data_IF_036452905008
#
_entry.id   IF_036452905008
#
_cell.length_a   1.000
_cell.length_b   1.000
_cell.length_c   1.000
_cell.angle_alpha   90.00
_cell.angle_beta   90.00
_cell.angle_gamma   90.00
#
_symmetry.space_group_name_H-M   'P 1'
#
loop_
_entity.id
_entity.type
_entity.pdbx_description
1 polymer ?
#
# COMPACT_ATOMS: atom_id res chain seq x y z
N UNK A 1 22.33 16.69 -20.55
CA UNK A 1 21.37 17.04 -20.34
C UNK A 1 20.48 16.54 -19.16
N UNK A 2 21.57 16.78 -18.01
CA UNK A 2 20.85 15.72 -16.73
C UNK A 2 19.62 16.58 -16.29
N UNK A 3 19.02 15.63 -16.40
CA UNK A 3 17.14 15.99 -15.79
C UNK A 3 17.33 15.64 -14.17
N UNK A 4 17.31 16.78 -13.00
CA UNK A 4 17.88 16.51 -11.82
C UNK A 4 16.21 16.30 -11.50
N UNK A 5 15.31 15.40 -11.04
CA UNK A 5 14.67 14.90 -10.37
C UNK A 5 13.97 16.41 -9.26
N UNK A 6 13.55 17.39 -8.52
CA UNK A 6 12.87 17.92 -7.94
C UNK A 6 12.13 17.22 -7.33
N UNK A 7 12.57 16.66 -5.75
CA UNK A 7 11.72 15.59 -5.13
C UNK A 7 10.86 16.14 -4.04
N UNK A 8 9.90 16.34 -3.71
CA UNK A 8 8.90 17.16 -3.08
C UNK A 8 9.48 16.39 -1.80
N UNK A 9 10.12 16.47 -0.42
CA UNK A 9 10.27 16.14 0.50
C UNK A 9 8.91 16.70 1.34
N UNK A 10 8.11 15.62 1.73
CA UNK A 10 7.61 15.32 2.58
C UNK A 10 7.79 15.07 4.07
N UNK A 11 8.34 15.72 4.84
CA UNK A 11 9.03 15.21 5.87
C UNK A 11 10.25 14.78 5.81
N UNK A 12 11.38 14.95 6.31
CA UNK A 12 12.57 14.19 6.40
C UNK A 12 12.74 13.92 8.08
N UNK A 13 12.19 12.42 7.55
CA UNK A 13 12.56 11.61 9.31
C UNK A 13 14.00 11.66 8.61
N UNK A 14 14.72 12.15 10.24
CA UNK A 14 16.08 12.08 10.06
C UNK A 14 16.27 11.10 11.52
N UNK A 15 15.85 9.98 10.57
CA UNK A 15 16.50 9.00 11.93
C UNK A 15 17.88 8.61 12.31
N UNK A 16 18.18 9.01 13.83
CA UNK A 16 19.16 8.94 14.64
C UNK A 16 20.01 7.15 14.99
N UNK A 17 18.96 5.95 14.69
CA UNK A 17 19.59 5.02 15.09
C UNK A 17 18.59 4.33 14.07
N UNK A 18 19.49 3.36 13.82
CA UNK A 18 18.68 2.14 12.58
C UNK A 18 17.27 1.32 13.01
N UNK A 19 17.23 1.35 14.44
CA UNK A 19 16.05 1.31 15.13
C UNK A 19 14.82 2.28 14.81
N UNK A 20 14.92 3.74 14.55
CA UNK A 20 13.78 4.56 14.12
C UNK A 20 14.34 4.62 12.38
N UNK A 21 14.36 3.84 11.69
CA UNK A 21 14.39 4.22 10.21
C UNK A 21 12.58 3.58 9.68
N UNK A 22 12.58 4.35 9.13
CA UNK A 22 11.14 3.94 8.04
C UNK A 22 11.52 3.06 7.09
N UNK A 23 10.48 2.01 6.96
CA UNK A 23 10.57 1.01 6.63
C UNK A 23 9.79 0.42 5.25
N UNK A 24 9.01 1.42 5.11
CA UNK A 24 7.84 1.90 4.16
C UNK A 24 8.12 3.59 3.58
N UNK A 25 7.80 3.65 2.29
CA UNK A 25 7.98 5.08 1.66
C UNK A 25 7.31 5.09 0.19
N UNK A 26 6.13 6.36 0.32
CA UNK A 26 5.55 6.58 -0.58
C UNK A 26 6.34 7.58 -1.60
N UNK A 27 6.34 7.49 -2.96
CA UNK A 27 7.32 8.68 -4.05
C UNK A 27 5.80 9.01 -4.42
N UNK A 28 5.69 10.41 -4.91
CA UNK A 28 4.68 10.62 -4.94
C UNK A 28 5.88 11.91 -6.38
N UNK A 29 4.85 11.59 -7.83
CA UNK A 29 5.53 12.25 -9.20
C UNK A 29 5.38 14.07 -9.10
N UNK A 30 6.18 14.85 -9.24
CA UNK A 30 6.51 15.92 -9.54
C UNK A 30 5.04 16.84 -9.83
N UNK A 31 4.35 16.19 -11.34
CA UNK A 31 3.61 16.31 -11.54
C UNK A 31 2.23 16.46 -10.74
N UNK A 32 2.19 15.82 -9.93
CA UNK A 32 1.02 15.84 -8.82
C UNK A 32 1.56 17.53 -7.97
N UNK A 33 0.55 18.61 -8.38
CA UNK A 33 1.14 19.68 -7.61
C UNK A 33 1.05 19.19 -5.74
N UNK A 34 2.02 19.93 -5.27
CA UNK A 34 2.14 19.82 -3.83
C UNK A 34 0.94 20.31 -3.26
N UNK A 35 0.55 21.45 -3.09
CA UNK A 35 -0.95 21.88 -2.64
C UNK A 35 -2.09 20.78 -2.68
N UNK A 36 -2.21 19.51 -4.00
CA UNK A 36 -3.18 18.38 -3.61
C UNK A 36 -2.35 17.34 -2.76
N UNK A 37 -1.20 17.50 -2.09
CA UNK A 37 -0.94 16.73 -1.62
C UNK A 37 -0.91 16.61 -0.21
N UNK A 38 -1.56 16.10 1.06
CA UNK A 38 -1.94 16.03 2.71
C UNK A 38 -0.75 15.33 2.94
N UNK A 39 0.25 15.78 3.76
CA UNK A 39 1.08 15.01 4.67
C UNK A 39 0.11 14.85 5.90
N UNK A 40 0.59 13.60 6.44
CA UNK A 40 -0.10 13.19 7.84
C UNK A 40 0.79 12.77 8.84
N UNK A 41 0.33 13.15 10.18
CA UNK A 41 1.38 13.23 11.19
C UNK A 41 1.40 11.93 11.41
N UNK A 42 1.40 10.54 11.14
CA UNK A 42 1.61 9.41 11.40
C UNK A 42 3.09 8.66 12.23
N UNK A 43 3.32 8.64 13.22
CA UNK A 43 4.77 8.28 13.85
C UNK A 43 4.36 6.69 14.11
N UNK A 44 5.10 5.96 12.74
CA UNK A 44 5.41 4.90 12.79
C UNK A 44 6.16 4.22 12.05
N UNK A 45 7.33 3.21 12.21
CA UNK A 45 8.15 2.93 11.42
C UNK A 45 7.31 1.63 10.36
N UNK A 46 6.55 1.50 10.31
CA UNK A 46 6.38 -0.08 9.30
C UNK A 46 4.99 0.87 8.44
N UNK A 47 4.28 2.26 8.95
CA UNK A 47 3.11 2.65 8.53
C UNK A 47 3.65 3.69 7.91
N UNK A 48 3.57 4.10 6.17
CA UNK A 48 3.67 5.76 5.62
C UNK A 48 2.18 5.58 5.25
N UNK A 49 1.98 6.96 5.54
CA UNK A 49 0.91 7.67 4.92
C UNK A 49 0.84 9.25 4.35
N UNK A 50 -0.19 8.82 3.04
CA UNK A 50 -0.52 10.39 2.52
C UNK A 50 -1.46 10.27 1.82
N UNK A 51 -2.04 12.14 1.78
CA UNK A 51 -3.55 11.85 0.57
C UNK A 51 -3.54 12.62 -0.06
N UNK A 52 -3.98 12.30 -1.18
CA UNK A 52 -3.73 13.07 -2.44
C UNK A 52 -5.00 13.49 -2.77
N UNK A 53 -5.40 15.29 -2.79
CA UNK A 53 -6.49 15.59 -3.35
C UNK A 53 -7.10 15.37 -4.69
N UNK A 54 -8.15 14.17 -4.80
CA UNK A 54 -8.94 14.10 -6.05
C UNK A 54 -9.98 14.29 -6.60
N UNK A 55 -10.56 14.10 -7.83
CA UNK A 55 -11.90 14.28 -8.22
C UNK A 55 -13.01 12.90 -8.22
N UNK A 56 -13.62 12.22 -7.34
CA UNK A 56 -14.42 11.39 -7.13
C UNK A 56 -15.75 11.63 -7.03
N UNK A 57 -16.44 11.01 -8.36
CA UNK A 57 -17.74 11.07 -8.75
C UNK A 57 -18.02 12.86 -8.48
N UNK A 58 -16.96 13.63 -9.08
CA UNK A 58 -17.95 14.77 -9.61
C UNK A 58 -17.43 15.99 -8.32
N UNK A 59 -16.85 15.53 -7.04
CA UNK A 59 -16.32 16.15 -5.86
C UNK A 59 -14.89 15.73 -5.80
N UNK A 60 -14.39 16.85 -4.66
CA UNK A 60 -13.45 16.99 -4.54
C UNK A 60 -13.03 15.72 -3.16
N UNK A 61 -12.26 14.83 -3.62
CA UNK A 61 -12.00 13.92 -2.16
C UNK A 61 -10.46 13.69 -1.59
N UNK A 62 -10.02 13.20 -0.40
CA UNK A 62 -8.92 13.08 -0.38
C UNK A 62 -8.59 11.59 -0.40
N UNK A 63 -7.95 11.03 -1.29
CA UNK A 63 -7.88 9.87 -1.77
C UNK A 63 -6.15 9.32 -0.82
N UNK A 64 -6.80 8.43 0.19
CA UNK A 64 -5.77 8.20 1.02
C UNK A 64 -4.63 7.22 0.16
N UNK A 65 -3.73 6.83 0.62
CA UNK A 65 -2.30 6.07 0.06
C UNK A 65 -2.02 5.80 1.29
N UNK A 66 -1.83 4.59 1.85
CA UNK A 66 -1.42 3.90 3.02
C UNK A 66 -0.08 2.77 2.74
N UNK A 67 0.91 3.13 2.88
CA UNK A 67 2.08 2.03 2.72
C UNK A 67 2.81 1.12 4.38
N UNK A 68 2.77 -0.20 3.86
CA UNK A 68 2.73 -1.13 5.32
C UNK A 68 4.06 -1.88 4.72
N UNK A 69 4.98 -2.05 5.88
CA UNK A 69 6.05 -2.95 5.60
C UNK A 69 5.48 -3.85 7.00
N UNK A 70 5.00 -5.38 6.66
CA UNK A 70 4.77 -5.82 8.32
C UNK A 70 6.03 -6.80 8.61
N UNK A 71 6.75 -6.49 9.74
CA UNK A 71 8.00 -7.37 9.97
C UNK A 71 7.73 -9.04 10.21
N UNK A 72 8.44 -9.61 9.89
CA UNK A 72 8.32 -11.32 9.57
C UNK A 72 8.41 -11.82 11.34
N UNK A 73 8.97 -11.24 11.79
CA UNK A 73 9.62 -11.85 12.86
C UNK A 73 8.26 -11.37 14.18
N UNK A 74 7.81 -10.42 13.94
CA UNK A 74 6.69 -9.84 15.05
C UNK A 74 5.55 -9.89 14.63
N UNK A 75 5.44 -9.60 13.25
CA UNK A 75 3.90 -9.05 12.81
C UNK A 75 3.23 -7.93 13.13
N UNK A 76 3.81 -7.15 13.91
CA UNK A 76 3.74 -5.92 14.79
C UNK A 76 2.84 -5.03 14.00
N UNK A 77 2.96 -4.90 12.60
CA UNK A 77 2.36 -4.26 11.37
C UNK A 77 0.96 -4.04 11.35
N UNK A 78 0.42 -5.24 11.40
CA UNK A 78 -0.91 -5.87 11.47
C UNK A 78 -1.75 -5.19 12.45
N UNK A 79 -1.42 -5.11 13.82
CA UNK A 79 -1.80 -4.05 14.71
C UNK A 79 -1.88 -2.64 14.69
N UNK A 80 -0.86 -2.31 14.86
CA UNK A 80 -0.23 -1.03 13.61
C UNK A 80 -1.19 -0.32 12.45
N UNK A 81 -1.99 -1.05 11.92
CA UNK A 81 -2.75 -0.88 11.13
C UNK A 81 -4.01 -1.09 11.34
N UNK A 82 -4.37 -1.82 12.39
CA UNK A 82 -5.87 -1.89 13.20
C UNK A 82 -6.01 -0.66 14.17
N UNK A 83 -4.94 0.07 15.14
CA UNK A 83 -4.91 1.20 15.33
C UNK A 83 -5.17 2.15 14.32
N UNK A 84 -4.24 2.35 12.95
CA UNK A 84 -4.46 3.03 12.18
C UNK A 84 -6.15 3.19 11.82
N UNK A 85 -7.11 2.07 11.65
CA UNK A 85 -8.08 2.12 10.28
C UNK A 85 -8.70 2.62 11.40
N UNK A 86 -9.10 2.51 12.80
CA UNK A 86 -10.17 2.80 14.04
C UNK A 86 -9.62 4.60 13.82
N UNK A 87 -8.82 4.72 13.49
CA UNK A 87 -8.59 6.49 13.44
C UNK A 87 -9.11 7.19 12.53
N UNK A 88 -8.79 6.79 11.33
CA UNK A 88 -9.06 7.35 9.97
C UNK A 88 -9.84 6.70 8.69
N UNK A 89 -10.34 5.35 9.50
CA UNK A 89 -11.79 4.83 8.20
C UNK A 89 -12.70 4.99 8.64
N UNK A 90 -13.68 5.51 7.70
CA UNK A 90 -14.95 6.14 7.68
C UNK A 90 -15.71 5.32 6.40
N UNK A 91 -16.32 5.63 6.26
CA UNK A 91 -17.56 5.10 4.61
C UNK A 91 -17.14 6.12 3.60
N UNK A 92 -16.66 6.83 3.82
CA UNK A 92 -16.63 8.03 2.78
C UNK A 92 -15.23 8.05 2.06
N UNK A 93 -13.99 8.09 3.69
CA UNK A 93 -12.80 8.33 2.99
C UNK A 93 -12.20 7.20 2.06
N UNK A 94 -11.91 7.69 0.74
CA UNK A 94 -11.11 6.55 -0.29
C UNK A 94 -10.02 6.46 0.42
N UNK A 95 -9.79 4.98 0.08
CA UNK A 95 -8.54 4.47 0.59
C UNK A 95 -7.34 3.43 0.15
N UNK A 96 -6.59 3.13 -0.25
CA UNK A 96 -5.78 1.84 -0.76
C UNK A 96 -4.45 1.60 0.19
N UNK A 97 -4.18 0.22 0.45
CA UNK A 97 -3.60 0.07 1.19
C UNK A 97 -2.32 -1.07 0.70
N UNK A 98 -1.12 -0.77 0.44
CA UNK A 98 -0.30 -1.60 -0.65
C UNK A 98 0.54 -1.65 0.97
N UNK A 99 0.47 -3.55 0.87
CA UNK A 99 2.04 -3.86 2.48
C UNK A 99 3.04 -5.25 1.29
N UNK A 100 3.52 -5.36 1.73
CA UNK A 100 4.27 -6.36 2.23
C UNK A 100 3.77 -6.82 3.68
N UNK A 101 3.28 -8.24 3.51
CA UNK A 101 2.64 -8.51 4.57
C UNK A 101 3.40 -9.15 5.17
N UNK A 102 4.54 -10.09 5.13
CA UNK A 102 4.80 -11.45 5.55
C UNK A 102 3.79 -12.46 5.71
N UNK A 103 2.93 -12.55 5.48
CA UNK A 103 1.86 -13.27 6.22
C UNK A 103 1.39 -14.45 4.72
N UNK A 104 1.76 -15.57 5.52
CA UNK A 104 1.06 -16.78 4.42
C UNK A 104 -0.04 -16.82 4.58
N UNK A 105 -1.01 -17.29 3.44
CA UNK A 105 -2.58 -17.70 3.72
C UNK A 105 -3.07 -18.37 2.46
N UNK A 106 -3.67 -19.70 2.57
CA UNK A 106 -4.58 -19.67 1.11
C UNK A 106 -4.85 -19.25 0.17
N UNK A 107 -5.30 -17.62 0.93
CA UNK A 107 -6.23 -17.25 0.19
C UNK A 107 -5.62 -16.17 -1.46
N UNK A 108 -3.97 -16.32 -0.82
CA UNK A 108 -3.52 -14.97 -1.45
C UNK A 108 -2.01 -15.82 -2.17
N UNK A 109 -1.55 -17.17 -1.59
CA UNK A 109 -0.75 -17.87 -1.96
C UNK A 109 -0.85 -19.09 -3.16
N UNK A 110 -0.02 -19.79 -3.52
CA UNK A 110 -0.59 -20.53 -4.27
C UNK A 110 -0.86 -21.49 -4.20
N UNK A 111 -2.21 -22.28 -5.03
CA UNK A 111 -2.68 -23.76 -4.70
C UNK A 111 -2.22 -24.40 -4.13
N UNK A 112 -2.47 -25.28 -3.06
CA UNK A 112 -1.56 -26.05 -2.09
C UNK A 112 -0.60 -25.96 -1.19
N UNK A 113 0.06 -24.41 -1.35
CA UNK A 113 0.67 -23.72 -0.08
C UNK A 113 0.05 -24.18 1.53
N UNK A 114 0.87 -25.24 1.62
CA UNK A 114 0.32 -25.76 3.12
C UNK A 114 0.91 -24.88 4.42
N UNK A 115 1.37 -23.58 4.40
CA UNK A 115 2.16 -22.99 5.25
C UNK A 115 0.52 -21.72 5.14
N UNK A 116 0.47 -21.00 6.86
CA UNK A 116 -0.80 -19.81 6.93
C UNK A 116 -0.12 -19.46 8.47
N UNK A 117 -0.25 -18.25 8.55
CA UNK A 117 0.38 -17.29 9.59
C UNK A 117 -1.09 -17.22 10.23
N UNK A 118 -1.12 -17.55 11.50
CA UNK A 118 -2.70 -17.21 12.40
C UNK A 118 -2.93 -15.71 12.07
N UNK A 119 -1.58 -14.47 12.04
CA UNK A 119 -2.34 -13.36 11.84
C UNK A 119 -2.60 -12.85 10.53
N UNK A 120 -2.33 -13.44 9.39
CA UNK A 120 -3.08 -13.76 8.29
C UNK A 120 -5.10 -13.85 8.49
N UNK A 121 -5.26 -14.62 9.64
CA UNK A 121 -6.97 -14.43 9.63
C UNK A 121 -7.38 -13.23 10.62
N UNK A 122 -6.55 -12.36 11.33
CA UNK A 122 -6.54 -11.39 12.01
C UNK A 122 -6.53 -10.52 10.78
N UNK A 123 -5.43 -10.01 10.00
CA UNK A 123 -5.92 -9.03 8.16
C UNK A 123 -6.75 -9.53 7.90
N UNK A 124 -7.40 -10.66 7.22
CA UNK A 124 -8.37 -10.95 6.36
C UNK A 124 -9.65 -10.18 7.36
N UNK A 125 -9.99 -10.23 8.44
CA UNK A 125 -11.09 -9.68 9.40
C UNK A 125 -10.73 -8.51 9.59
N UNK A 126 -9.81 -7.96 9.94
CA UNK A 126 -10.00 -6.63 10.10
C UNK A 126 -9.96 -6.02 8.48
N UNK A 127 -9.61 -6.17 7.79
CA UNK A 127 -9.76 -5.44 6.20
C UNK A 127 -11.28 -5.57 5.80
N UNK A 128 -11.74 -7.06 6.34
CA UNK A 128 -12.86 -7.30 5.92
C UNK A 128 -14.22 -5.86 6.59
N UNK A 129 -13.79 -6.09 8.15
CA UNK A 129 -14.79 -5.33 9.11
C UNK A 129 -14.37 -3.73 8.66
N UNK A 130 -13.07 -3.75 8.05
CA UNK A 130 -12.98 -2.40 7.83
C UNK A 130 -13.81 -1.85 5.85
N UNK A 131 -14.19 -2.53 5.55
CA UNK A 131 -14.99 -2.47 3.62
C UNK A 131 -13.63 -2.53 2.93
N UNK A 132 -12.99 -3.38 3.17
CA UNK A 132 -11.65 -3.53 2.21
C UNK A 132 -12.17 -4.81 1.71
N UNK A 133 -11.27 -4.62 0.33
CA UNK A 133 -11.32 -5.95 -0.29
C UNK A 133 -9.91 -5.85 -1.12
N UNK A 134 -9.33 -7.58 -1.11
CA UNK A 134 -7.83 -7.22 -1.71
C UNK A 134 -7.87 -7.48 -2.89
N UNK A 135 -7.42 -6.72 -3.88
CA UNK A 135 -7.42 -6.35 -5.28
C UNK A 135 -6.50 -6.77 -5.98
N UNK A 136 -4.85 -7.34 -5.41
CA UNK A 136 -4.00 -8.33 -5.81
C UNK A 136 -4.06 -8.88 -6.32
N UNK A 137 -3.56 -9.66 -7.11
CA UNK A 137 -3.90 -10.73 -7.94
C UNK A 137 -3.33 -12.31 -6.64
N UNK A 138 -4.29 -13.39 -6.63
CA UNK A 138 -4.11 -14.43 -5.77
C UNK A 138 -3.35 -15.36 -6.65
N UNK A 139 -2.58 -16.15 -6.12
CA UNK A 139 -1.67 -17.15 -6.84
C UNK A 139 -1.03 -16.94 -7.58
N UNK A 140 -0.24 -15.76 -7.32
CA UNK A 140 0.78 -15.18 -8.52
C UNK A 140 1.62 -14.65 -7.37
N UNK A 141 2.77 -15.26 -7.37
CA UNK A 141 4.25 -15.50 -6.44
C UNK A 141 4.61 -13.79 -6.29
N UNK A 142 4.72 -13.25 -5.47
CA UNK A 142 5.57 -11.96 -5.48
C UNK A 142 6.72 -11.63 -4.59
N UNK A 143 7.16 -13.19 -4.26
CA UNK A 143 8.48 -13.36 -3.47
C UNK A 143 9.12 -14.36 -3.75
N UNK A 144 10.07 -14.37 -4.41
CA UNK A 144 11.31 -15.11 -4.72
C UNK A 144 12.18 -15.63 -3.33
N UNK A 145 12.22 -16.75 -2.45
CA UNK A 145 13.05 -17.04 -1.54
C UNK A 145 14.22 -17.78 -1.97
N UNK A 146 15.23 -17.88 -1.20
CA UNK A 146 16.57 -17.95 -1.35
C UNK A 146 16.65 -19.60 -2.09
N UNK A 147 15.63 -20.32 -1.56
CA UNK A 147 16.10 -21.68 -1.98
C UNK A 147 14.90 -22.19 -3.37
N UNK A 148 14.26 -21.25 -3.71
CA UNK A 148 13.50 -21.43 -4.71
C UNK A 148 11.66 -21.01 -4.71
N UNK A 149 11.40 -21.16 -3.18
CA UNK A 149 10.55 -20.99 -2.83
C UNK A 149 9.50 -19.86 -3.38
N UNK A 150 8.39 -19.79 -3.70
CA UNK A 150 7.63 -18.77 -4.68
C UNK A 150 6.38 -18.51 -4.22
N UNK A 151 6.10 -17.10 -2.96
CA UNK A 151 4.94 -16.73 -2.21
C UNK A 151 4.71 -15.76 -2.47
N UNK A 152 3.20 -15.71 -2.22
CA UNK A 152 2.34 -14.35 -2.32
C UNK A 152 2.32 -13.70 -1.06
N UNK A 153 2.72 -12.64 -0.82
CA UNK A 153 3.29 -11.75 0.72
C UNK A 153 3.22 -10.41 0.38
N UNK A 154 3.43 -9.78 -0.69
CA UNK A 154 2.64 -8.24 -1.43
C UNK A 154 1.28 -8.82 -1.46
N UNK A 155 0.58 -7.62 -0.99
CA UNK A 155 -0.75 -7.32 -1.37
C UNK A 155 -1.03 -5.94 -0.94
N UNK A 156 -2.59 -5.52 -2.20
CA UNK A 156 -3.40 -4.55 -2.59
C UNK A 156 -4.36 -4.65 -1.48
N UNK A 157 -4.98 -4.07 -0.72
CA UNK A 157 -6.06 -3.79 -0.74
C UNK A 157 -7.02 -2.43 -1.10
N UNK A 158 -8.16 -2.08 -1.41
CA UNK A 158 -8.94 -1.44 -1.68
C UNK A 158 -10.45 -0.97 -0.81
N UNK A 159 -10.96 -0.14 -0.15
CA UNK A 159 -12.02 0.26 0.21
C UNK A 159 -13.54 0.07 -0.69
N UNK A 160 -14.57 0.02 -0.44
CA UNK A 160 -15.64 -0.15 -1.23
C UNK A 160 -15.60 1.38 -1.90
N UNK A 161 -15.25 2.78 -1.62
CA UNK A 161 -15.26 3.74 -2.51
C UNK A 161 -14.29 3.53 -3.69
N UNK A 162 -12.76 3.34 -2.94
CA UNK A 162 -11.65 2.99 -4.17
C UNK A 162 -11.98 1.51 -5.04
N UNK A 163 -12.47 0.74 -4.90
CA UNK A 163 -12.56 -1.16 -5.21
C UNK A 163 -13.28 -0.49 -6.88
N UNK A 164 -13.99 0.48 -6.78
CA UNK A 164 -14.88 1.19 -7.96
C UNK A 164 -13.97 1.86 -9.26
N UNK A 165 -13.21 2.40 -8.53
CA UNK A 165 -11.96 3.18 -9.48
C UNK A 165 -11.16 2.55 -9.95
N UNK A 166 -10.44 0.93 -9.15
CA UNK A 166 -9.58 0.27 -9.65
C UNK A 166 -9.64 -0.39 -11.00
N UNK A 167 -9.31 -0.25 -12.15
CA UNK A 167 -9.40 -0.69 -13.63
C UNK A 167 -8.68 -1.98 -13.63
N UNK A 168 -7.48 -1.61 -13.00
CA UNK A 168 -6.70 -3.07 -13.41
C UNK A 168 -5.87 -3.21 -11.97
N UNK A 169 -4.94 -4.23 -11.47
CA UNK A 169 -4.07 -4.49 -10.37
C UNK A 169 -3.39 -5.67 -10.77
N UNK A 170 -2.31 -5.80 -11.13
CA UNK A 170 -1.13 -6.87 -11.64
C UNK A 170 0.16 -6.64 -11.04
N UNK A 171 0.83 -7.85 -10.94
CA UNK A 171 2.59 -7.79 -10.98
C UNK A 171 3.02 -7.57 -11.82
N UNK A 172 4.31 -6.79 -11.97
CA UNK A 172 5.42 -6.68 -13.11
C UNK A 172 6.20 -7.58 -12.86
N UNK A 173 6.79 -8.44 -13.78
CA UNK A 173 8.39 -9.43 -14.02
C UNK A 173 9.78 -8.13 -13.74
N UNK A 174 9.56 -7.23 -14.43
CA UNK A 174 10.56 -6.56 -14.11
C UNK A 174 10.59 -5.65 -12.58
N UNK A 175 11.61 -5.96 -11.94
CA UNK A 175 11.90 -6.35 -10.80
C UNK A 175 13.16 -5.41 -9.80
N UNK A 176 14.02 -5.44 -10.98
CA UNK A 176 15.80 -4.56 -10.83
C UNK A 176 16.15 -5.51 -9.97
N UNK A 177 16.56 -6.90 -9.83
CA UNK A 177 16.86 -7.52 -9.26
C UNK A 177 16.43 -7.66 -8.13
N UNK A 178 15.91 -7.29 -7.48
CA UNK A 178 14.57 -8.02 -6.31
C UNK A 178 14.28 -9.29 -6.01
N UNK A 179 14.06 -9.73 -5.24
CA UNK A 179 13.49 -11.21 -4.74
C UNK A 179 12.16 -10.58 -4.64
N UNK A 180 11.47 -9.43 -4.58
CA UNK A 180 10.22 -9.24 -4.60
C UNK A 180 9.63 -8.53 -6.22
N UNK A 181 8.57 -9.25 -6.60
CA UNK A 181 7.46 -8.54 -7.84
C UNK A 181 6.84 -7.31 -7.61
N UNK A 182 7.39 -5.90 -8.04
CA UNK A 182 6.14 -4.83 -7.80
C UNK A 182 4.75 -5.25 -8.21
N UNK A 183 3.76 -4.93 -7.39
CA UNK A 183 2.38 -4.82 -7.73
C UNK A 183 1.87 -3.14 -8.22
N UNK A 184 1.53 -3.19 -9.84
CA UNK A 184 0.95 -2.52 -10.27
C UNK A 184 -0.78 -2.37 -10.00
N UNK A 185 -0.97 -1.08 -9.32
CA UNK A 185 -2.50 -0.88 -9.64
C UNK A 185 -3.12 0.48 -10.31
N UNK A 186 -3.49 0.38 -10.86
CA UNK A 186 -4.60 1.39 -11.76
C UNK A 186 -5.69 1.62 -11.14
N UNK A 187 -5.95 3.29 -11.10
CA UNK A 187 -7.41 3.66 -11.33
C UNK A 187 -7.88 4.81 -12.37
N UNK A 188 -9.05 4.63 -12.85
CA UNK A 188 -9.68 5.33 -13.76
C UNK A 188 -10.20 6.35 -12.59
N UNK A 189 -9.32 7.93 -12.49
CA UNK A 189 -9.58 8.65 -12.16
C UNK A 189 -10.45 10.14 -12.64
N UNK A 190 -10.58 11.11 -12.44
CA UNK A 190 -11.71 11.84 -13.67
C UNK A 190 -10.68 12.94 -13.93
N UNK A 191 -10.53 13.31 -15.25
CA UNK A 191 -9.32 14.27 -15.94
C UNK A 191 -8.68 15.17 -14.85
N UNK A 192 -10.06 16.16 -14.50
CA UNK A 192 -9.91 17.07 -13.70
C UNK A 192 -9.28 16.93 -12.67
N UNK A 193 -8.83 15.44 -11.93
CA UNK A 193 -8.31 15.18 -10.68
C UNK A 193 -7.06 15.88 -10.95
N UNK A 194 -6.33 16.31 -11.41
CA UNK A 194 -4.71 16.25 -11.32
C UNK A 194 -4.56 18.23 -12.42
N UNK A 195 -5.91 18.32 -12.86
CA UNK A 195 -5.15 20.06 -13.26
C UNK A 195 -4.15 20.08 -13.56
N UNK A 196 -4.03 19.56 -14.46
CA UNK A 196 -2.21 19.66 -15.05
C UNK A 196 -2.14 20.58 -16.01
N UNK A 197 -2.53 21.85 -15.43
CA UNK A 197 -2.06 23.50 -16.24
C UNK A 197 -0.47 23.41 -16.69
#
# INVERSE_FOLDING_TARGET
MTCNPQHIKLGEDSPQTRADRPRSCIYIRNFIPSKNIISTNIKSQNITQVAISVLIEGKNRNLTLLALYNPPSTFIGIQELEQRLAEINDRHTPMIIAMDSNLHHRLWNTKGYPHQHPQSRKLISLCGRSGFKMISPKGQPTFMGASGSATTIDLTWANSVVSKLISQCNFQLENHSSNHQPIITELNLEEKTLNIT
#
